data_IF_427716002566
#
_entry.id   IF_427716002566
#
_cell.length_a   1.000
_cell.length_b   1.000
_cell.length_c   1.000
_cell.angle_alpha   90.00
_cell.angle_beta   90.00
_cell.angle_gamma   90.00
#
_symmetry.space_group_name_H-M   'P 1'
#
loop_
_entity.id
_entity.type
_entity.pdbx_description
1 polymer ?
#
# COMPACT_ATOMS: atom_id res chain seq x y z
N UNK A 1 18.27 -8.38 19.16
CA UNK A 1 17.14 -7.33 19.31
C UNK A 1 16.28 -6.87 20.58
N UNK A 2 16.24 -5.91 20.91
CA UNK A 2 14.95 -5.63 22.00
C UNK A 2 13.68 -6.16 21.55
N UNK A 3 12.85 -7.02 22.20
CA UNK A 3 11.16 -6.84 22.00
C UNK A 3 10.80 -6.07 21.56
N UNK A 4 9.80 -5.41 20.77
CA UNK A 4 9.35 -4.16 20.54
C UNK A 4 7.84 -4.73 21.76
N UNK A 5 7.53 -3.99 22.64
CA UNK A 5 6.46 -3.86 23.82
C UNK A 5 5.72 -4.00 22.33
N UNK A 6 3.93 -4.87 22.59
CA UNK A 6 2.93 -5.23 22.35
C UNK A 6 2.96 -5.97 21.06
N UNK A 7 4.24 -5.89 20.49
CA UNK A 7 4.40 -7.38 19.27
C UNK A 7 4.85 -8.16 20.08
N UNK A 8 3.83 -9.52 19.72
CA UNK A 8 4.36 -10.84 20.02
C UNK A 8 5.28 -11.64 19.60
N UNK A 9 6.38 -11.92 20.30
CA UNK A 9 7.60 -13.07 19.27
C UNK A 9 6.89 -14.21 18.48
N UNK A 10 5.98 -14.26 18.28
CA UNK A 10 4.93 -15.18 17.26
C UNK A 10 5.01 -14.43 15.82
N UNK A 11 4.83 -13.40 16.22
CA UNK A 11 4.80 -12.49 14.48
C UNK A 11 6.17 -12.75 13.70
N UNK A 12 5.69 -13.36 12.41
CA UNK A 12 7.10 -13.09 11.66
C UNK A 12 6.94 -12.37 10.44
N UNK A 13 7.92 -12.41 9.64
CA UNK A 13 7.79 -11.48 8.25
C UNK A 13 6.56 -11.60 7.56
N UNK A 14 6.58 -13.26 7.15
CA UNK A 14 5.27 -13.66 6.62
C UNK A 14 4.47 -13.49 7.09
N UNK A 15 3.46 -13.34 8.32
CA UNK A 15 2.43 -12.76 9.28
C UNK A 15 2.21 -11.19 8.95
N UNK A 16 3.56 -10.46 8.18
CA UNK A 16 3.10 -9.08 8.21
C UNK A 16 2.78 -8.67 6.50
N UNK A 17 3.50 -9.52 5.90
CA UNK A 17 3.35 -9.48 4.45
C UNK A 17 2.43 -9.89 3.92
N UNK A 18 1.47 -10.51 4.60
CA UNK A 18 0.39 -11.32 4.24
C UNK A 18 -1.34 -10.64 5.21
N UNK A 19 -0.88 -9.82 6.14
CA UNK A 19 -1.90 -9.01 7.06
C UNK A 19 -2.44 -10.09 7.77
N UNK A 20 -1.75 -11.16 8.30
CA UNK A 20 -1.85 -12.56 9.22
C UNK A 20 -1.28 -11.98 10.87
N UNK A 21 -0.55 -10.86 10.97
CA UNK A 21 0.39 -10.57 12.32
C UNK A 21 -0.90 -10.73 13.66
N UNK A 22 -2.27 -9.88 13.47
CA UNK A 22 -2.97 -9.53 14.16
C UNK A 22 -2.01 -8.53 15.53
N UNK A 23 -1.00 -7.59 15.07
CA UNK A 23 -0.95 -6.53 15.41
C UNK A 23 -1.43 -5.24 15.44
N UNK A 24 -1.14 -4.43 16.26
CA UNK A 24 -2.77 -3.39 16.82
C UNK A 24 -2.21 -2.39 15.51
N UNK A 25 -3.35 -2.19 14.71
CA UNK A 25 -3.31 -1.55 14.28
C UNK A 25 -3.86 0.37 14.44
N UNK A 26 -3.23 1.17 14.12
CA UNK A 26 -3.50 2.95 13.90
C UNK A 26 -4.19 3.25 13.25
N UNK A 27 -4.61 2.49 12.01
CA UNK A 27 -5.58 2.97 11.05
C UNK A 27 -6.73 1.81 10.58
N UNK A 28 -7.29 1.23 12.18
CA UNK A 28 -8.11 0.08 11.64
C UNK A 28 -9.17 0.42 11.04
N UNK A 29 -9.41 -0.23 9.95
CA UNK A 29 -10.10 -0.28 8.56
C UNK A 29 -11.38 -0.91 8.93
N UNK A 30 -11.13 -2.06 9.82
CA UNK A 30 -12.20 -2.90 10.03
C UNK A 30 -13.44 -2.15 10.88
N UNK A 31 -12.62 -1.31 11.75
CA UNK A 31 -13.32 -0.59 12.77
C UNK A 31 -13.69 0.79 12.58
N UNK A 32 -12.96 1.65 11.68
CA UNK A 32 -12.81 3.24 11.49
C UNK A 32 -14.21 3.05 9.96
N UNK A 33 -15.20 3.99 10.27
CA UNK A 33 -16.24 3.91 9.35
C UNK A 33 -16.10 5.06 8.20
N UNK A 34 -15.26 5.74 8.08
CA UNK A 34 -14.54 6.71 6.89
C UNK A 34 -12.79 6.53 7.31
N UNK A 35 -12.01 5.42 7.02
CA UNK A 35 -10.81 5.66 7.08
C UNK A 35 -10.37 6.69 6.36
N UNK A 36 -10.59 7.05 5.37
CA UNK A 36 -9.63 8.15 4.30
C UNK A 36 -10.20 9.80 4.96
N UNK A 37 -10.84 9.97 6.04
CA UNK A 37 -10.62 10.85 6.79
C UNK A 37 -10.61 10.85 8.15
N UNK A 38 -9.49 9.39 8.37
CA UNK A 38 -9.28 9.41 10.17
C UNK A 38 -8.30 10.70 10.33
N UNK A 39 -7.97 11.32 11.56
CA UNK A 39 -7.37 12.10 11.86
C UNK A 39 -6.36 11.44 12.62
N UNK A 40 -4.79 11.63 12.22
CA UNK A 40 -4.13 10.48 12.99
C UNK A 40 -4.04 11.72 14.28
N UNK A 41 -3.23 10.79 15.31
CA UNK A 41 -3.18 11.40 16.79
C UNK A 41 -2.26 12.03 16.91
N UNK A 42 -1.42 11.93 16.11
CA UNK A 42 0.12 12.52 16.23
C UNK A 42 -0.39 13.73 15.30
N UNK A 43 0.43 14.66 15.09
CA UNK A 43 0.80 15.60 13.78
C UNK A 43 1.17 14.79 13.04
N UNK A 44 0.54 14.95 11.39
CA UNK A 44 1.03 14.36 10.46
C UNK A 44 2.38 15.17 9.79
N UNK A 45 2.51 16.02 10.39
CA UNK A 45 4.11 16.96 10.18
C UNK A 45 5.12 16.27 10.74
N UNK A 46 4.92 15.15 11.89
CA UNK A 46 6.04 14.72 12.62
C UNK A 46 6.32 13.84 11.79
N UNK A 47 5.66 12.79 10.92
CA UNK A 47 6.02 11.36 10.36
C UNK A 47 7.23 11.23 8.93
N UNK A 48 8.05 10.99 9.39
CA UNK A 48 9.18 11.31 8.80
C UNK A 48 9.82 10.24 7.99
N UNK A 49 9.85 9.05 9.49
CA UNK A 49 10.56 7.69 9.20
C UNK A 49 9.06 6.58 9.64
N UNK A 50 9.54 5.38 9.13
CA UNK A 50 9.05 4.31 9.99
C UNK A 50 8.81 4.18 11.47
N UNK A 51 10.01 5.29 12.18
CA UNK A 51 10.34 5.11 14.00
C UNK A 51 8.96 5.96 14.44
N UNK A 52 8.97 6.93 13.72
CA UNK A 52 8.04 8.46 14.10
C UNK A 52 6.17 7.67 14.40
N UNK A 53 6.92 6.17 13.66
CA UNK A 53 5.00 5.88 14.26
C UNK A 53 4.75 5.28 15.65
N UNK A 54 6.29 4.77 16.06
CA UNK A 54 6.62 3.73 17.26
C UNK A 54 5.22 4.24 18.42
N UNK A 55 4.80 5.90 18.66
CA UNK A 55 3.70 5.90 19.59
C UNK A 55 2.49 5.57 19.23
N UNK A 56 1.98 4.92 18.03
CA UNK A 56 0.82 4.57 17.68
C UNK A 56 0.39 2.96 17.41
N UNK A 57 1.88 2.27 16.95
CA UNK A 57 1.85 1.19 16.90
C UNK A 57 2.15 0.04 18.04
N UNK A 58 2.37 0.86 18.96
CA UNK A 58 3.00 0.49 20.75
C UNK A 58 1.07 0.95 21.62
N UNK A 59 0.35 1.71 20.56
CA UNK A 59 -0.91 2.24 21.66
C UNK A 59 -1.79 1.43 21.91
N UNK A 60 -1.72 0.03 21.72
CA UNK A 60 -3.15 -0.85 21.62
C UNK A 60 -2.75 -2.68 21.95
N UNK A 61 -3.56 -3.06 22.50
CA UNK A 61 -2.99 -4.70 22.16
C UNK A 61 -2.90 -5.04 21.04
N UNK A 62 -2.45 -6.34 20.90
CA UNK A 62 -2.61 -7.04 19.66
C UNK A 62 -4.10 -7.52 19.40
N UNK A 63 -4.57 -7.94 18.02
CA UNK A 63 -5.95 -8.22 17.57
C UNK A 63 -6.64 -9.45 18.18
N UNK A 64 -5.41 -10.43 17.64
CA UNK A 64 -5.60 -12.14 17.76
C UNK A 64 -4.37 -12.23 17.51
N UNK A 65 -4.43 -13.63 17.75
CA UNK A 65 -2.79 -14.62 17.50
C UNK A 65 -2.49 -14.71 16.29
N UNK A 66 -1.05 -14.58 16.00
CA UNK A 66 -0.48 -14.80 14.65
C UNK A 66 -1.00 -15.96 14.04
N UNK A 67 -1.28 -15.32 12.31
CA UNK A 67 -1.03 -16.66 11.63
C UNK A 67 -2.87 -16.95 11.39
N UNK A 68 -3.69 -16.73 12.67
CA UNK A 68 -5.02 -17.43 12.58
C UNK A 68 -6.11 -16.81 11.69
N UNK A 69 -6.00 -15.30 11.75
CA UNK A 69 -7.12 -15.26 10.42
C UNK A 69 -6.27 -13.88 9.46
N UNK A 70 -7.15 -13.38 8.42
CA UNK A 70 -6.44 -12.24 7.89
C UNK A 70 -6.92 -10.79 8.53
N UNK A 71 -6.58 -9.68 8.69
CA UNK A 71 -7.01 -8.59 8.88
C UNK A 71 -6.12 -7.61 8.30
N UNK A 72 -6.32 -6.89 7.49
CA UNK A 72 -5.74 -5.60 6.65
C UNK A 72 -5.01 -4.98 7.81
N UNK A 73 -3.18 -4.47 7.58
CA UNK A 73 -2.85 -3.14 9.08
C UNK A 73 -2.22 -2.45 8.44
N UNK A 74 -1.95 -1.71 8.57
CA UNK A 74 -1.03 -0.48 8.22
C UNK A 74 -0.04 -0.58 9.07
N UNK A 75 -0.20 -0.74 10.50
CA UNK A 75 0.70 -0.84 11.33
C UNK A 75 1.75 -1.44 11.08
N UNK A 76 0.89 -2.95 10.89
CA UNK A 76 2.27 -4.25 9.91
C UNK A 76 3.10 -3.61 8.74
N UNK A 77 2.77 -2.95 8.14
CA UNK A 77 3.59 -2.44 6.78
C UNK A 77 5.09 -1.75 7.60
N UNK A 78 4.44 -0.53 8.37
CA UNK A 78 5.23 -0.12 8.67
C UNK A 78 6.23 -0.79 9.90
N UNK A 79 6.11 -1.88 10.75
CA UNK A 79 6.80 -2.64 11.08
C UNK A 79 8.03 -3.53 10.07
N UNK A 80 7.26 -3.48 8.93
CA UNK A 80 8.06 -4.17 7.69
C UNK A 80 9.16 -3.05 7.46
N UNK A 81 9.17 -1.83 7.50
CA UNK A 81 9.69 -0.56 7.22
C UNK A 81 10.56 -0.47 7.91
N UNK A 82 10.40 -0.85 9.58
CA UNK A 82 11.27 -0.69 10.49
C UNK A 82 12.22 -1.92 11.04
N UNK A 83 11.82 -3.17 10.43
CA UNK A 83 12.81 -4.65 10.08
C UNK A 83 13.96 -4.39 8.78
N UNK A 84 13.19 -3.72 7.79
CA UNK A 84 14.17 -3.56 6.74
C UNK A 84 15.29 -2.59 6.53
N UNK A 85 14.96 -1.19 7.79
CA UNK A 85 15.74 -0.53 7.78
C UNK A 85 16.74 -0.99 9.14
N UNK A 86 16.47 -1.80 9.78
CA UNK A 86 17.26 -2.59 11.01
C UNK A 86 18.05 -3.44 10.40
N UNK A 87 17.98 -4.46 9.55
CA UNK A 87 18.68 -5.09 8.48
C UNK A 87 19.73 -4.70 7.84
N UNK A 88 19.23 -3.48 6.89
CA UNK A 88 19.81 -3.12 5.68
C UNK A 88 20.86 -2.19 6.32
N UNK A 89 20.45 -1.34 7.46
CA UNK A 89 21.30 -0.29 8.45
C UNK A 89 20.86 0.93 6.98
N UNK A 90 20.26 1.25 5.91
CA UNK A 90 19.52 2.31 5.14
C UNK A 90 18.25 2.45 5.77
N UNK A 91 17.78 3.63 5.21
CA UNK A 91 16.31 4.39 5.47
C UNK A 91 15.66 3.56 4.64
N UNK A 92 14.26 3.32 4.86
CA UNK A 92 12.96 2.69 4.11
C UNK A 92 13.55 3.35 2.48
N UNK A 93 13.01 4.65 2.32
CA UNK A 93 12.98 5.84 1.35
C UNK A 93 14.34 5.33 0.48
N UNK A 94 15.42 5.18 0.80
CA UNK A 94 16.69 4.73 0.25
C UNK A 94 16.45 3.78 -0.38
N UNK A 95 16.05 2.41 0.33
CA UNK A 95 15.73 0.74 0.04
C UNK A 95 15.33 0.48 -1.20
N UNK A 96 13.63 1.35 -1.09
CA UNK A 96 12.93 1.71 -2.20
C UNK A 96 13.48 2.10 -3.65
N UNK A 97 14.06 3.30 -3.40
CA UNK A 97 14.67 3.96 -4.52
C UNK A 97 15.66 2.81 -5.05
N UNK A 98 16.49 2.63 -4.05
CA UNK A 98 17.99 1.54 -5.06
C UNK A 98 17.41 0.31 -5.39
N UNK A 99 16.56 -0.43 -4.67
CA UNK A 99 16.18 -1.92 -4.86
C UNK A 99 14.98 -1.95 -5.44
N UNK A 100 13.83 -1.22 -6.02
CA UNK A 100 12.95 -0.95 -6.38
C UNK A 100 12.89 -0.06 -7.99
N UNK A 101 12.84 1.13 -7.43
CA UNK A 101 12.78 2.36 -8.33
C UNK A 101 13.66 2.33 -9.39
N UNK A 102 14.67 2.78 -8.82
CA UNK A 102 16.07 2.48 -9.99
C UNK A 102 15.57 0.86 -10.59
N UNK A 103 15.82 -0.10 -10.51
CA UNK A 103 16.02 -1.61 -11.37
C UNK A 103 14.54 -1.01 -12.67
N UNK A 104 13.53 -0.84 -11.49
CA UNK A 104 12.15 -0.78 -12.79
C UNK A 104 12.32 0.51 -13.60
N UNK A 105 13.42 1.60 -13.23
CA UNK A 105 13.53 2.68 -14.22
C UNK A 105 12.57 3.45 -13.75
N UNK A 106 11.98 3.51 -12.82
CA UNK A 106 10.82 4.80 -12.21
C UNK A 106 10.91 5.97 -11.79
N UNK A 107 12.03 6.82 -12.97
CA UNK A 107 12.97 7.95 -12.48
C UNK A 107 11.72 9.20 -11.79
N UNK A 108 10.26 9.03 -12.32
CA UNK A 108 9.91 10.43 -11.76
C UNK A 108 8.90 10.05 -10.91
N UNK A 109 9.00 9.02 -9.58
CA UNK A 109 8.24 8.53 -8.70
C UNK A 109 9.16 8.35 -7.45
N UNK A 110 8.53 8.20 -6.77
CA UNK A 110 9.42 8.57 -5.20
C UNK A 110 8.78 8.98 -4.01
N UNK A 111 9.50 9.16 -2.72
CA UNK A 111 8.50 9.34 -1.44
C UNK A 111 8.99 11.15 -1.40
N UNK A 112 7.84 11.78 -2.33
CA UNK A 112 8.17 13.21 -1.46
C UNK A 112 7.87 14.13 -0.31
N UNK A 113 8.09 14.87 -0.17
CA UNK A 113 7.83 15.63 1.34
C UNK A 113 6.09 16.71 0.72
N UNK A 114 5.43 16.78 1.01
CA UNK A 114 4.11 17.81 0.78
C UNK A 114 4.78 18.79 0.54
N UNK A 115 5.50 19.55 1.20
CA UNK A 115 6.28 20.94 2.09
C UNK A 115 7.75 20.97 0.85
N UNK A 116 7.93 20.46 -0.33
CA UNK A 116 8.67 20.07 -1.27
C UNK A 116 8.37 19.55 -2.05
N UNK A 117 7.39 19.18 -2.37
CA UNK A 117 6.55 18.52 -3.57
C UNK A 117 7.66 19.08 -4.91
N UNK A 118 8.07 18.40 -6.13
CA UNK A 118 8.53 18.44 -7.59
C UNK A 118 7.28 19.13 -8.43
N UNK A 119 8.08 19.47 -9.38
CA UNK A 119 7.27 19.84 -10.59
C UNK A 119 6.53 18.50 -10.73
N UNK A 120 5.07 18.74 -11.83
CA UNK A 120 4.38 17.68 -11.94
C UNK A 120 3.70 16.73 -10.91
N UNK A 121 3.82 17.23 -9.80
CA UNK A 121 3.57 16.59 -8.66
C UNK A 121 1.87 17.22 -8.32
N UNK A 122 0.53 16.25 -8.09
CA UNK A 122 -0.30 16.61 -8.19
C UNK A 122 -1.15 16.79 -6.85
N UNK A 123 -1.51 17.77 -6.18
CA UNK A 123 -2.27 18.25 -4.66
C UNK A 123 -3.97 17.61 -5.01
N UNK A 124 -3.51 16.74 -3.64
CA UNK A 124 -4.67 16.00 -3.47
C UNK A 124 -5.76 16.81 -3.32
N UNK A 125 -7.08 16.31 -3.47
CA UNK A 125 -8.22 17.68 -3.03
C UNK A 125 -9.52 16.80 -2.16
N UNK A 126 -9.81 17.15 -1.25
CA UNK A 126 -10.90 16.24 -0.42
C UNK A 126 -11.88 17.34 -0.48
N UNK A 127 -13.35 16.56 -0.32
CA UNK A 127 -15.01 17.60 -0.72
C UNK A 127 -15.18 17.47 0.55
N UNK A 128 -15.55 18.39 1.04
CA UNK A 128 -16.02 19.05 2.35
C UNK A 128 -17.59 19.47 2.44
N UNK A 129 -18.01 19.10 1.41
CA UNK A 129 -19.71 19.29 1.76
C UNK A 129 -20.36 20.29 0.22
N UNK A 130 -21.40 20.17 -0.31
CA UNK A 130 -22.16 21.27 -0.67
C UNK A 130 -20.96 21.99 -2.58
N UNK A 131 -20.18 20.47 -2.55
CA UNK A 131 -19.22 21.12 -3.97
C UNK A 131 -18.21 21.56 -2.72
N UNK A 132 -17.73 22.13 -2.06
CA UNK A 132 -16.78 22.83 -1.87
C UNK A 132 -15.04 21.84 -1.60
N UNK A 133 -14.36 22.33 -1.68
CA UNK A 133 -12.86 21.65 -1.65
C UNK A 133 -12.16 22.27 -0.60
N UNK A 134 -11.04 21.08 -0.42
CA UNK A 134 -10.08 21.89 0.04
C UNK A 134 -8.76 20.73 -0.39
N UNK A 135 -7.57 21.25 -0.19
CA UNK A 135 -6.39 20.45 -0.40
C UNK A 135 -5.86 19.24 0.58
N UNK A 136 -5.52 18.20 0.44
CA UNK A 136 -5.21 17.25 1.86
C UNK A 136 -3.85 17.38 2.12
N UNK A 137 -3.47 18.97 2.29
CA UNK A 137 -2.13 18.61 2.90
C UNK A 137 -2.66 19.24 3.97
N UNK A 138 -1.54 18.50 5.19
CA UNK A 138 -1.98 18.46 6.62
C UNK A 138 -3.00 17.01 7.16
N UNK A 139 -3.39 16.54 5.80
CA UNK A 139 -4.21 15.41 6.05
C UNK A 139 -3.80 14.05 6.27
N UNK A 140 -2.44 14.12 5.65
CA UNK A 140 -1.44 12.64 5.32
C UNK A 140 -0.40 13.16 5.93
N UNK A 141 0.38 12.17 6.11
CA UNK A 141 1.45 12.45 6.79
C UNK A 141 2.82 12.97 5.58
N UNK A 142 3.55 13.93 6.09
CA UNK A 142 4.34 14.80 5.00
C UNK A 142 5.42 14.04 4.27
N UNK A 143 5.34 12.65 4.22
CA UNK A 143 6.35 11.85 3.71
C UNK A 143 5.79 10.78 3.42
N UNK A 144 5.29 10.05 2.59
CA UNK A 144 4.76 8.91 2.42
C UNK A 144 5.79 7.60 3.23
N UNK A 145 5.41 6.53 3.54
CA UNK A 145 6.07 5.60 4.27
C UNK A 145 6.03 4.19 3.75
N UNK A 146 6.44 2.82 4.49
CA UNK A 146 6.33 1.37 4.15
C UNK A 146 4.85 0.83 4.03
N UNK A 147 3.45 1.70 4.36
CA UNK A 147 2.26 1.18 4.64
C UNK A 147 1.31 2.39 3.12
N UNK A 148 1.95 3.75 2.38
CA UNK A 148 1.54 4.14 1.71
C UNK A 148 2.25 5.80 1.24
N UNK A 149 1.87 6.47 0.38
CA UNK A 149 1.83 7.69 0.44
C UNK A 149 3.04 7.67 -0.68
N UNK A 150 3.27 7.00 -1.47
CA UNK A 150 4.12 7.13 -2.75
C UNK A 150 3.73 7.65 -3.67
N UNK A 151 4.22 8.95 -4.14
CA UNK A 151 4.32 9.43 -5.48
C UNK A 151 4.89 8.66 -6.70
N UNK A 152 3.84 8.53 -7.84
CA UNK A 152 4.39 7.95 -9.24
C UNK A 152 3.62 8.26 -10.41
N UNK A 153 4.30 8.40 -11.27
CA UNK A 153 3.00 8.96 -12.70
C UNK A 153 2.68 7.26 -13.35
N UNK A 154 1.57 7.19 -13.93
CA UNK A 154 1.32 5.82 -14.71
C UNK A 154 1.89 5.14 -15.21
N UNK A 155 3.31 6.11 -16.39
CA UNK A 155 4.13 5.15 -16.82
C UNK A 155 4.76 4.53 -15.80
N UNK A 156 5.17 5.09 -15.22
CA UNK A 156 6.12 4.18 -13.50
C UNK A 156 5.65 3.54 -13.04
N UNK A 157 4.05 3.19 -12.96
CA UNK A 157 3.76 1.92 -12.21
C UNK A 157 3.67 0.98 -13.57
N UNK A 158 3.16 1.20 -14.92
CA UNK A 158 3.60 -0.05 -16.13
C UNK A 158 4.87 -0.35 -15.96
N UNK A 159 6.18 0.45 -15.94
CA UNK A 159 7.19 -0.08 -15.96
C UNK A 159 7.59 -0.41 -14.43
N UNK A 160 7.38 -0.66 -13.29
CA UNK A 160 6.77 -1.13 -11.63
C UNK A 160 6.28 -2.59 -12.35
N UNK A 161 5.13 -3.05 -12.54
CA UNK A 161 4.61 -4.46 -12.85
C UNK A 161 5.28 -5.41 -14.22
N UNK A 162 5.98 -4.39 -15.17
CA UNK A 162 6.55 -5.29 -16.00
C UNK A 162 7.96 -5.48 -15.70
N UNK A 163 8.58 -4.61 -14.77
CA UNK A 163 10.05 -4.84 -14.25
C UNK A 163 10.02 -5.77 -13.09
N UNK A 164 8.93 -5.79 -12.41
CA UNK A 164 8.78 -6.87 -11.29
C UNK A 164 8.51 -8.41 -11.63
N UNK A 165 7.73 -8.08 -13.11
CA UNK A 165 7.41 -9.60 -13.83
C UNK A 165 8.48 -9.88 -14.96
N UNK A 166 9.55 -9.33 -14.67
CA UNK A 166 10.27 -9.38 -15.81
C UNK A 166 11.24 -10.01 -14.87
N UNK A 167 11.34 -10.03 -13.72
CA UNK A 167 12.90 -10.44 -12.15
C UNK A 167 13.50 -9.34 -12.17
N UNK A 168 13.13 -7.77 -12.37
CA UNK A 168 14.58 -6.65 -12.65
C UNK A 168 14.46 -6.58 -10.51
N UNK A 169 13.65 -7.21 -10.06
CA UNK A 169 13.90 -6.47 -8.57
C UNK A 169 13.70 -7.85 -7.60
N UNK A 170 13.07 -9.16 -7.87
CA UNK A 170 12.82 -10.29 -7.53
C UNK A 170 13.51 -11.15 -8.77
N UNK A 171 14.05 -12.56 -7.79
CA UNK A 171 14.17 -13.56 -8.84
C UNK A 171 13.05 -14.10 -9.75
N UNK A 172 12.99 -15.15 -10.53
CA UNK A 172 11.76 -15.33 -10.59
C UNK A 172 11.18 -15.88 -9.82
N UNK A 173 11.93 -16.85 -9.21
CA UNK A 173 10.83 -17.60 -8.17
C UNK A 173 10.49 -17.10 -6.99
N UNK A 174 11.43 -15.96 -6.51
CA UNK A 174 10.78 -15.25 -5.69
C UNK A 174 9.24 -14.67 -6.21
N UNK A 175 9.54 -13.65 -7.35
CA UNK A 175 7.90 -13.24 -8.29
C UNK A 175 6.94 -14.24 -8.27
N UNK A 176 7.19 -15.55 -8.42
CA UNK A 176 6.24 -16.31 -7.92
C UNK A 176 5.28 -16.79 -6.95
N UNK A 177 6.65 -16.67 -5.91
CA UNK A 177 6.13 -16.42 -4.55
C UNK A 177 5.50 -15.84 -3.79
N UNK A 178 5.77 -14.18 -4.60
CA UNK A 178 5.36 -13.09 -4.27
C UNK A 178 3.95 -12.99 -4.70
N UNK A 179 3.22 -13.50 -6.13
CA UNK A 179 2.05 -14.08 -6.57
C UNK A 179 1.40 -14.51 -6.55
N UNK A 180 2.07 -15.41 -5.31
CA UNK A 180 0.99 -16.59 -4.57
C UNK A 180 -0.09 -16.16 -3.97
N UNK A 181 -1.30 -16.90 -3.66
CA UNK A 181 -2.17 -16.70 -3.11
C UNK A 181 -2.04 -17.24 -1.56
N UNK A 182 -1.31 -16.09 -0.62
CA UNK A 182 -0.23 -16.27 0.83
C UNK A 182 -1.56 -16.00 1.70
N UNK A 183 -2.61 -15.57 1.65
CA UNK A 183 -3.98 -15.43 2.22
C UNK A 183 -5.09 -15.49 1.97
N UNK A 184 -6.45 -15.36 2.28
CA UNK A 184 -7.76 -15.49 2.22
C UNK A 184 -8.45 -14.18 3.01
N UNK A 185 -8.87 -13.55 2.42
CA UNK A 185 -9.83 -12.21 2.76
C UNK A 185 -11.31 -13.17 3.42
N UNK A 186 -11.68 -13.39 4.94
CA UNK A 186 -12.88 -14.34 4.78
C UNK A 186 -13.98 -13.72 4.25
N UNK A 187 -14.21 -12.51 4.62
CA UNK A 187 -15.52 -11.80 3.76
C UNK A 187 -15.37 -11.97 2.08
N UNK A 188 -14.78 -12.77 1.17
CA UNK A 188 -14.91 -13.41 -0.15
C UNK A 188 -13.98 -14.20 -0.25
N UNK A 189 -14.22 -15.18 -0.35
CA UNK A 189 -13.82 -16.44 -0.89
C UNK A 189 -13.03 -16.37 -2.05
N UNK A 190 -13.27 -15.39 -3.28
CA UNK A 190 -12.74 -15.22 -4.10
C UNK A 190 -11.79 -14.19 -4.13
N UNK A 191 -11.18 -13.49 -2.94
CA UNK A 191 -10.54 -12.10 -2.65
C UNK A 191 -8.83 -13.06 -2.14
N UNK A 192 -8.27 -13.04 -2.34
CA UNK A 192 -6.77 -13.89 -1.96
C UNK A 192 -5.87 -12.39 -1.68
N UNK A 193 -4.53 -12.21 -0.61
CA UNK A 193 -3.42 -11.07 -0.98
C UNK A 193 -2.49 -12.06 -0.89
N UNK A 194 -1.69 -11.52 -1.44
CA UNK A 194 -0.47 -12.11 -1.72
C UNK A 194 0.58 -11.34 -1.12
N UNK A 195 1.89 -11.29 -1.02
CA UNK A 195 2.95 -10.30 -0.72
C UNK A 195 2.72 -9.06 -1.43
N UNK A 196 2.17 -7.87 -0.81
CA UNK A 196 1.97 -6.94 -0.89
C UNK A 196 0.61 -6.27 -2.14
N UNK A 197 0.08 -7.04 -2.59
CA UNK A 197 -1.13 -6.86 -3.71
C UNK A 197 -2.20 -7.97 -3.00
N UNK A 198 -3.63 -7.66 -3.82
CA UNK A 198 -4.43 -8.46 -3.76
C UNK A 198 -4.58 -9.18 -4.94
N UNK A 199 -5.23 -10.11 -5.16
CA UNK A 199 -5.36 -11.15 -6.09
C UNK A 199 -6.90 -11.34 -6.18
N UNK A 200 -7.97 -11.44 -6.97
CA UNK A 200 -9.38 -11.46 -7.44
C UNK A 200 -9.04 -12.78 -7.91
N UNK A 201 -9.45 -13.84 -7.43
CA UNK A 201 -9.40 -15.05 -8.39
C UNK A 201 -10.71 -15.96 -8.21
N UNK A 202 -11.83 -16.09 -9.67
CA UNK A 202 -12.83 -16.93 -9.51
C UNK A 202 -12.63 -18.24 -10.12
N UNK A 203 -11.50 -18.66 -10.45
CA UNK A 203 -10.92 -19.94 -11.01
C UNK A 203 -10.80 -19.80 -12.47
N UNK A 204 -11.18 -19.14 -12.76
CA UNK A 204 -11.10 -18.36 -14.54
C UNK A 204 -10.49 -17.35 -15.51
N UNK A 205 -10.80 -16.23 -14.30
CA UNK A 205 -9.67 -14.68 -15.00
C UNK A 205 -9.18 -13.91 -13.47
N UNK A 206 -8.25 -15.05 -13.06
CA UNK A 206 -7.07 -14.36 -12.38
C UNK A 206 -6.84 -12.34 -12.69
N UNK A 207 -6.99 -11.94 -11.55
CA UNK A 207 -6.25 -10.11 -11.64
C UNK A 207 -5.77 -9.96 -10.13
N UNK A 208 -4.64 -9.69 -10.32
CA UNK A 208 -3.71 -9.12 -9.32
C UNK A 208 -3.84 -7.39 -9.17
N UNK A 209 -3.93 -7.16 -8.26
CA UNK A 209 -3.89 -5.80 -8.48
C UNK A 209 -3.42 -4.59 -6.83
N UNK A 210 -3.06 -3.85 -7.22
CA UNK A 210 -2.37 -2.77 -6.17
C UNK A 210 -3.77 -1.86 -6.08
N UNK A 211 -4.03 -1.21 -4.98
CA UNK A 211 -4.78 -0.48 -4.63
C UNK A 211 -4.58 0.58 -3.59
N UNK A 212 -5.08 1.91 -3.46
CA UNK A 212 -4.78 3.02 -2.33
C UNK A 212 -6.07 4.23 -2.38
N UNK A 213 -6.66 4.64 -1.10
CA UNK A 213 -6.97 5.15 -1.06
C UNK A 213 -6.67 6.22 0.47
N UNK A 214 -7.15 7.44 0.12
CA UNK A 214 -6.32 8.52 1.54
C UNK A 214 -7.38 9.38 1.33
N UNK A 215 -7.52 10.42 2.06
CA UNK A 215 -7.75 11.59 1.99
C UNK A 215 -7.05 12.29 0.73
N UNK A 216 -8.54 12.56 -0.51
CA UNK A 216 -8.09 13.60 -1.66
C UNK A 216 -6.95 12.85 -2.40
N UNK A 217 -7.09 11.16 -2.41
CA UNK A 217 -6.15 10.43 -3.60
C UNK A 217 -6.96 9.14 -3.48
N UNK A 218 -7.32 8.81 -5.19
CA UNK A 218 -7.58 7.16 -5.68
C UNK A 218 -6.79 6.69 -6.26
N UNK A 219 -6.07 5.55 -6.33
CA UNK A 219 -5.57 4.97 -6.90
C UNK A 219 -5.53 2.82 -7.29
N UNK A 220 -6.01 2.79 -8.11
CA UNK A 220 -6.17 1.00 -8.72
C UNK A 220 -5.04 1.06 -9.44
N UNK A 221 -3.99 -0.20 -9.88
CA UNK A 221 -3.68 -1.02 -11.04
C UNK A 221 -3.63 -2.24 -10.79
N UNK A 222 -4.21 -2.46 -11.92
CA UNK A 222 -4.58 -4.42 -12.14
C UNK A 222 -3.77 -4.57 -13.64
N UNK A 223 -3.20 -6.03 -12.69
CA UNK A 223 -2.44 -6.88 -14.40
C UNK A 223 -3.49 -8.01 -14.27
N UNK A 224 -3.74 -8.15 -15.99
CA UNK A 224 -4.48 -9.29 -16.29
C UNK A 224 -3.84 -10.52 -16.62
N UNK A 225 -4.52 -11.43 -16.32
CA UNK A 225 -3.77 -12.78 -16.90
C UNK A 225 -3.48 -12.66 -18.63
N UNK A 226 -3.86 -11.63 -19.38
CA UNK A 226 -3.68 -11.49 -20.69
C UNK A 226 -2.36 -10.66 -20.98
N UNK A 227 -1.70 -10.21 -19.81
CA UNK A 227 -0.94 -9.37 -20.02
C UNK A 227 -0.96 -7.67 -19.90
N UNK A 228 -2.08 -7.62 -19.88
CA UNK A 228 -2.88 -5.96 -20.16
C UNK A 228 -2.61 -5.68 -18.59
N UNK A 229 -1.92 -4.23 -18.57
CA UNK A 229 -1.85 -3.67 -17.21
C UNK A 229 -3.00 -2.18 -17.38
N UNK A 230 -3.56 -1.94 -16.61
CA UNK A 230 -4.56 -1.26 -16.51
C UNK A 230 -3.97 -0.08 -15.10
N UNK A 231 -3.78 1.15 -15.38
CA UNK A 231 -3.73 2.25 -13.71
C UNK A 231 -4.50 3.24 -14.05
N UNK A 232 -5.03 3.49 -13.00
CA UNK A 232 -5.81 4.65 -12.54
C UNK A 232 -5.55 5.56 -11.38
N UNK A 233 -5.06 6.57 -11.91
CA UNK A 233 -4.30 8.01 -10.81
C UNK A 233 -5.25 8.79 -10.96
N UNK A 234 -5.83 9.53 -9.57
CA UNK A 234 -6.71 10.42 -9.14
C UNK A 234 -6.64 11.40 -7.70
N UNK A 235 -6.09 12.51 -7.89
CA UNK A 235 -5.78 13.59 -7.00
C UNK A 235 -7.56 13.94 -5.72
N UNK A 236 -8.01 13.01 -6.37
CA UNK A 236 -9.35 12.97 -4.85
C UNK A 236 -9.56 11.29 -4.99
N UNK A 237 -10.80 11.38 -3.47
CA UNK A 237 -10.74 10.06 -2.88
C UNK A 237 -11.58 9.37 -3.55
N UNK A 238 -12.29 9.19 -4.74
CA UNK A 238 -13.15 8.62 -5.36
C UNK A 238 -13.10 8.56 -6.80
N UNK A 239 -12.37 9.69 -7.19
CA UNK A 239 -11.94 9.88 -8.63
C UNK A 239 -11.61 8.40 -9.73
N UNK A 240 -11.15 7.12 -9.19
CA UNK A 240 -10.37 6.65 -9.60
C UNK A 240 -11.37 5.86 -9.83
N UNK A 241 -12.34 5.41 -9.66
CA UNK A 241 -13.19 4.05 -9.07
C UNK A 241 -14.32 3.82 -10.31
N UNK A 242 -14.87 5.24 -10.32
CA UNK A 242 -15.54 5.17 -12.07
C UNK A 242 -14.79 4.37 -13.08
N UNK A 243 -13.70 5.02 -13.40
CA UNK A 243 -13.04 5.09 -14.30
C UNK A 243 -12.40 3.50 -14.25
N UNK A 244 -11.62 3.07 -13.33
CA UNK A 244 -11.11 1.27 -13.27
C UNK A 244 -12.32 0.39 -13.31
N UNK A 245 -13.59 0.53 -12.98
CA UNK A 245 -14.74 -0.33 -13.44
C UNK A 245 -15.19 -0.08 -14.81
N UNK A 246 -14.97 0.78 -15.26
CA UNK A 246 -15.13 1.22 -17.25
C UNK A 246 -14.50 0.11 -17.84
N UNK A 247 -13.36 0.59 -17.57
CA UNK A 247 -11.93 -0.04 -18.53
C UNK A 247 -11.79 -1.66 -18.04
N UNK A 248 -12.35 -2.27 -16.39
CA UNK A 248 -12.36 -3.45 -16.20
C UNK A 248 -13.73 -4.58 -16.91
N UNK A 249 -14.67 -3.45 -17.17
CA UNK A 249 -15.60 -3.95 -17.71
C UNK A 249 -15.08 -4.18 -19.36
N UNK A 250 -14.79 -3.00 -19.83
CA UNK A 250 -14.38 -2.76 -21.74
C UNK A 250 -13.19 -4.10 -21.59
N UNK A 251 -12.19 -4.37 -21.02
CA UNK A 251 -11.12 -5.63 -21.15
C UNK A 251 -11.96 -7.13 -21.01
N UNK A 252 -12.89 -7.23 -19.87
CA UNK A 252 -13.32 -8.52 -19.20
C UNK A 252 -14.45 -9.07 -20.64
N UNK A 253 -14.89 -7.80 -21.43
CA UNK A 253 -15.44 -8.12 -22.47
C UNK A 253 -14.99 -8.91 -23.95
N UNK A 254 -13.67 -8.66 -24.30
CA UNK A 254 -12.81 -8.65 -24.89
C UNK A 254 -11.98 -9.85 -24.44
N UNK A 255 -12.10 -10.74 -23.36
CA UNK A 255 -11.02 -12.07 -23.02
C UNK A 255 -12.04 -12.74 -22.53
#
# INVERSE_FOLDING_TARGET
STPLPGVSAAVTIGHLLTHTSGVYDYLDEDVIENPEQFELPIPPSTLLTPRDYLPMLLAGPAKFEPGTRFCYSNGGYVLLGLALEEVAGASFHTLVEERVLRPCRMAESGFFRFDRLPPGAATGYVEIGNGNWRTNVGSLPIIGGPDGGMFATVGDIDRLWRGFLAGDVLSPELTSVFLGKAATDAGNPHSFYGYGHWIHDDGIRPLHYIVGQDAGVSFRSNAYANGTIATVVSNTTNGAWPMIRAIDSWIRART
#
